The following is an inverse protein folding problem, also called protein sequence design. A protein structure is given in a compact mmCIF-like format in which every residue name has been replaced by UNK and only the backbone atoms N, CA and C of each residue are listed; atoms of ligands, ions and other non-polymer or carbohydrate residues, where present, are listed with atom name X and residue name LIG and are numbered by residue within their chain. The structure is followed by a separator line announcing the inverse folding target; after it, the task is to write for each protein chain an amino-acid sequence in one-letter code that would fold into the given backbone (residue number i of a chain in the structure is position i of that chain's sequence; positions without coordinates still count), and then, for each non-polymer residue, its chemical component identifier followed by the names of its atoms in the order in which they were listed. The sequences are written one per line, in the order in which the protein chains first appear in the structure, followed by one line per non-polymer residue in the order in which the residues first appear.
data_IF_519164847709
#
_entry.id   IF_519164847709
#
_cell.length_a   1.000
_cell.length_b   1.000
_cell.length_c   1.000
_cell.angle_alpha   90.00
_cell.angle_beta   90.00
_cell.angle_gamma   90.00
#
_symmetry.space_group_name_H-M   'P 1'
#
loop_
_entity.id
_entity.type
_entity.pdbx_description
1 polymer ?
#
# COMPACT_ATOMS: atom_id res chain seq x y z
N UNK A 1 20.31 18.13 -3.25
CA UNK A 1 19.03 17.00 -2.57
C UNK A 1 17.61 16.94 -3.10
N UNK A 2 17.50 15.74 -3.54
CA UNK A 2 16.55 15.05 -4.46
C UNK A 2 15.41 15.32 -3.45
N UNK A 3 13.86 16.20 -3.70
CA UNK A 3 12.65 16.27 -3.05
C UNK A 3 12.18 14.72 -3.35
N UNK A 4 12.54 14.28 -2.34
CA UNK A 4 11.39 12.59 -2.15
C UNK A 4 9.81 12.86 -1.94
N UNK A 5 8.84 13.09 -2.68
CA UNK A 5 7.77 13.54 -2.68
C UNK A 5 6.92 12.58 -2.78
N UNK A 6 5.68 12.08 -2.01
CA UNK A 6 4.45 11.67 -2.41
C UNK A 6 3.62 12.74 -2.92
N UNK A 7 2.97 12.41 -4.21
CA UNK A 7 2.16 13.06 -4.98
C UNK A 7 1.36 11.92 -5.71
N UNK A 8 0.38 12.27 -5.26
CA UNK A 8 -0.91 11.87 -5.70
C UNK A 8 -1.47 11.98 -7.76
N UNK A 9 -0.61 12.43 -8.44
CA UNK A 9 0.39 12.56 -9.97
C UNK A 9 0.80 11.33 -10.32
N UNK A 10 0.53 10.82 -11.24
CA UNK A 10 0.51 9.67 -11.77
C UNK A 10 1.88 9.42 -12.46
N UNK A 11 3.22 8.65 -12.28
CA UNK A 11 4.20 8.48 -13.03
C UNK A 11 4.25 6.81 -13.74
N UNK A 12 4.84 6.72 -14.76
CA UNK A 12 4.95 5.80 -15.41
C UNK A 12 6.42 5.05 -14.83
N UNK A 13 6.19 3.59 -14.66
CA UNK A 13 7.24 2.79 -14.48
C UNK A 13 7.40 1.22 -15.10
N UNK A 14 8.45 1.22 -16.00
CA UNK A 14 8.63 0.01 -16.66
C UNK A 14 9.02 -1.19 -16.00
N UNK A 15 8.51 -1.88 -15.31
CA UNK A 15 8.81 -3.15 -14.47
C UNK A 15 8.86 -4.77 -15.35
N UNK A 16 10.22 -5.12 -14.88
CA UNK A 16 10.80 -6.14 -16.14
C UNK A 16 9.61 -7.36 -15.79
N UNK A 17 9.09 -7.33 -14.76
CA UNK A 17 7.92 -8.95 -14.31
C UNK A 17 6.24 -8.23 -14.51
N UNK A 18 6.28 -7.37 -14.65
CA UNK A 18 4.89 -6.67 -14.75
C UNK A 18 4.22 -5.72 -15.83
N UNK A 19 5.47 -5.66 -16.49
CA UNK A 19 5.01 -4.62 -17.68
C UNK A 19 5.54 -3.08 -17.59
N UNK A 20 4.70 -2.32 -18.05
CA UNK A 20 4.42 -0.72 -18.28
C UNK A 20 3.52 -0.56 -16.90
N UNK A 21 3.65 0.13 -16.16
CA UNK A 21 2.72 0.39 -15.20
C UNK A 21 2.58 1.64 -14.55
N UNK A 22 0.89 2.29 -14.84
CA UNK A 22 1.01 3.46 -14.08
C UNK A 22 0.56 4.18 -12.58
N UNK A 23 1.56 4.66 -12.00
CA UNK A 23 1.49 4.63 -10.47
C UNK A 23 1.29 5.80 -9.77
N UNK A 24 0.58 6.13 -8.89
CA UNK A 24 0.17 7.27 -8.11
C UNK A 24 -0.20 6.40 -6.07
N UNK A 25 0.79 7.36 -5.44
CA UNK A 25 0.81 7.04 -4.62
C UNK A 25 0.38 8.44 -3.28
N UNK A 26 -0.41 8.50 -1.99
CA UNK A 26 -0.90 9.33 -1.44
C UNK A 26 -0.69 8.65 0.02
N UNK A 27 -0.50 9.81 1.03
CA UNK A 27 -0.59 9.76 2.32
C UNK A 27 -2.18 9.78 2.59
N UNK A 28 -3.05 8.81 3.08
CA UNK A 28 -4.57 9.60 3.19
C UNK A 28 -5.22 9.09 4.37
N UNK A 29 -6.15 9.33 5.05
CA UNK A 29 -6.74 8.78 6.40
C UNK A 29 -7.45 7.96 5.84
N UNK A 30 -7.54 6.83 6.90
CA UNK A 30 -8.11 5.54 7.10
C UNK A 30 -9.80 6.02 6.37
N UNK A 31 -10.22 7.07 7.15
CA UNK A 31 -11.78 6.77 6.74
C UNK A 31 -11.79 7.51 5.30
N UNK A 32 -11.34 7.98 4.40
CA UNK A 32 -11.21 8.79 3.33
C UNK A 32 -10.84 7.54 2.11
N UNK A 33 -10.99 6.27 2.33
CA UNK A 33 -10.55 5.06 1.78
C UNK A 33 -11.88 4.90 1.21
N UNK A 34 -11.78 4.71 -0.55
CA UNK A 34 -13.11 4.66 -1.21
C UNK A 34 -13.55 3.16 -0.60
N UNK A 35 -12.63 2.29 -0.54
CA UNK A 35 -12.83 0.56 -0.58
C UNK A 35 -13.30 -0.03 1.11
N UNK A 36 -14.12 -0.31 1.27
CA UNK A 36 -14.11 -0.31 2.30
C UNK A 36 -13.23 -1.46 3.07
N UNK A 37 -12.98 -2.76 1.76
CA UNK A 37 -11.97 -3.49 2.60
C UNK A 37 -10.75 -3.18 3.19
N UNK A 38 -10.42 -1.89 1.93
CA UNK A 38 -9.21 -1.46 2.76
C UNK A 38 -8.98 -0.77 4.00
N UNK A 39 -9.96 0.02 4.93
CA UNK A 39 -10.06 0.49 5.94
C UNK A 39 -9.59 -0.70 6.83
N UNK A 40 -9.85 -1.62 6.88
CA UNK A 40 -9.69 -2.77 7.78
C UNK A 40 -8.47 -2.80 8.47
N UNK A 41 -8.19 -3.30 9.71
CA UNK A 41 -7.52 -4.45 10.45
C UNK A 41 -6.22 -3.42 10.80
N UNK A 42 -5.90 -2.07 10.38
CA UNK A 42 -4.75 -1.09 11.26
C UNK A 42 -4.91 -1.30 12.37
N UNK A 43 -3.48 -1.12 12.79
CA UNK A 43 -2.88 -0.80 14.40
C UNK A 43 -4.24 0.55 15.00
N UNK A 44 -4.76 -0.11 15.89
CA UNK A 44 -5.45 1.14 16.69
C UNK A 44 -4.97 2.42 16.62
N UNK A 45 -6.12 3.33 16.55
CA UNK A 45 -5.32 4.72 16.39
C UNK A 45 -4.30 5.12 15.17
N UNK A 46 -4.95 4.27 14.30
CA UNK A 46 -3.71 4.69 12.90
C UNK A 46 -4.64 5.66 12.03
N UNK A 47 -4.48 6.90 12.15
CA UNK A 47 -5.05 7.76 11.27
C UNK A 47 -4.83 7.67 9.99
N UNK A 48 -3.45 7.72 9.36
CA UNK A 48 -3.19 7.92 8.19
C UNK A 48 -2.88 6.30 7.37
N UNK A 49 -2.56 5.94 6.24
CA UNK A 49 -2.23 5.22 5.75
C UNK A 49 -1.48 5.48 4.47
N UNK A 50 -0.65 4.83 3.78
CA UNK A 50 0.02 5.19 2.14
C UNK A 50 -1.01 4.35 1.46
N UNK A 51 -1.50 4.93 0.04
CA UNK A 51 -3.00 4.39 -0.43
C UNK A 51 -1.52 4.07 -1.66
N UNK A 52 -1.71 3.36 -2.59
CA UNK A 52 -1.27 3.36 -4.14
C UNK A 52 -2.62 2.69 -4.81
N UNK A 53 -2.20 3.15 -6.33
CA UNK A 53 -3.18 3.20 -7.46
C UNK A 53 -2.20 2.71 -8.70
N UNK A 54 -2.63 1.41 -9.05
CA UNK A 54 -1.55 1.17 -10.08
C UNK A 54 -2.64 0.77 -11.36
N UNK A 55 -2.34 1.13 -12.40
CA UNK A 55 -2.64 1.03 -13.59
C UNK A 55 -2.42 -0.06 -14.63
N UNK A 56 -2.28 -1.08 -15.11
CA UNK A 56 -1.59 -1.83 -16.24
C UNK A 56 -2.11 -1.75 -17.04
N UNK A 57 -0.74 -1.01 -17.92
CA UNK A 57 -0.81 0.10 -19.54
C UNK A 57 -0.96 -1.52 -20.18
N UNK A 58 -0.01 -2.42 -19.93
CA UNK A 58 -0.03 -3.42 -21.32
C UNK A 58 -1.41 -4.55 -21.17
N UNK A 59 -1.96 -4.53 -19.70
CA UNK A 59 -2.99 -5.37 -19.29
C UNK A 59 -4.46 -4.29 -19.62
N UNK A 60 -4.96 -4.71 -20.10
CA UNK A 60 -5.88 -3.51 -20.15
C UNK A 60 -7.10 -3.69 -19.71
N UNK A 61 -7.28 -2.68 -18.53
CA UNK A 61 -8.65 -2.24 -17.38
C UNK A 61 -8.17 -3.05 -16.41
N UNK A 62 -6.70 -3.42 -15.99
CA UNK A 62 -6.61 -4.02 -14.68
C UNK A 62 -5.80 -2.60 -14.08
N UNK A 63 -6.70 -2.46 -12.91
CA UNK A 63 -6.38 -1.24 -11.99
C UNK A 63 -6.50 -2.07 -10.33
N UNK A 64 -5.42 -2.02 -9.80
CA UNK A 64 -5.34 -2.67 -8.79
C UNK A 64 -5.27 -1.25 -7.37
N UNK A 65 -5.81 -1.18 -6.07
CA UNK A 65 -5.57 -0.13 -5.65
C UNK A 65 -5.41 -1.08 -3.96
N UNK A 66 -3.97 -0.58 -3.48
CA UNK A 66 -3.12 -1.04 -2.36
C UNK A 66 -3.25 -0.11 -1.54
N UNK A 67 -3.15 -0.38 -0.26
CA UNK A 67 -3.04 0.21 0.89
C UNK A 67 -1.74 -0.45 2.12
N UNK A 68 -0.93 0.80 2.55
CA UNK A 68 0.87 0.03 3.36
C UNK A 68 0.64 0.54 4.43
N UNK A 69 0.28 -0.19 5.47
CA UNK A 69 -0.07 0.40 6.80
C UNK A 69 0.78 -0.59 8.09
N UNK A 70 0.46 -0.27 9.21
CA UNK A 70 0.72 -0.81 10.53
C UNK A 70 0.08 -2.13 10.67
N UNK A 71 -0.19 -3.56 11.09
CA UNK A 71 -1.18 -4.50 11.96
C UNK A 71 -0.45 -4.99 12.97
N UNK A 72 -1.51 -5.08 14.03
CA UNK A 72 -0.87 -6.04 15.24
C UNK A 72 -1.87 -7.79 15.10
N UNK A 73 -0.57 -8.01 14.98
CA UNK A 73 -1.23 -9.78 14.51
C UNK A 73 -0.66 -10.56 16.27
N UNK A 74 -1.54 -11.11 16.80
CA UNK A 74 -0.93 -11.78 18.29
C UNK A 74 -0.22 -11.31 18.85
N UNK A 75 -0.78 -9.91 19.50
CA UNK A 75 0.41 -8.92 20.02
C UNK A 75 1.54 -8.43 19.28
N UNK A 76 2.02 -8.60 18.20
CA UNK A 76 3.11 -8.52 17.61
C UNK A 76 2.72 -7.57 16.20
N UNK A 77 3.40 -6.21 16.29
CA UNK A 77 3.69 -5.08 15.13
C UNK A 77 3.77 -5.58 14.05
N UNK A 78 3.13 -5.80 12.72
CA UNK A 78 3.75 -6.18 11.56
C UNK A 78 3.67 -4.91 10.73
N UNK A 79 4.47 -4.43 9.36
CA UNK A 79 4.00 -3.58 8.46
C UNK A 79 3.25 -4.73 7.39
N UNK A 80 2.09 -4.24 6.75
CA UNK A 80 1.70 -5.05 5.61
C UNK A 80 0.51 -4.09 4.52
N UNK A 81 0.40 -4.70 3.67
CA UNK A 81 0.26 -4.44 2.23
C UNK A 81 -1.53 -5.12 1.99
N UNK A 82 -2.56 -4.78 2.09
CA UNK A 82 -3.32 -5.00 2.09
C UNK A 82 -3.64 -4.20 0.01
N UNK A 83 -4.34 -5.31 -0.62
CA UNK A 83 -4.15 -5.17 -1.97
C UNK A 83 -5.29 -5.73 -2.70
N UNK A 84 -6.26 -5.11 -3.43
CA UNK A 84 -7.40 -5.67 -4.31
C UNK A 84 -6.99 -5.23 -5.44
N UNK A 85 -7.27 -6.62 -6.21
CA UNK A 85 -7.35 -7.20 -7.76
C UNK A 85 -8.48 -7.39 -8.38
N UNK A 86 -8.54 -6.39 -9.14
CA UNK A 86 -10.06 -6.98 -9.74
C UNK A 86 -9.90 -7.77 -10.87
N UNK A 87 -10.78 -8.74 -10.52
CA UNK A 87 -11.10 -10.02 -11.15
C UNK A 87 -11.57 -10.11 -12.83
N UNK A 88 -10.66 -10.25 -13.58
CA UNK A 88 -11.43 -10.12 -15.17
C UNK A 88 -13.20 -11.15 -14.90
N UNK A 89 -14.02 -10.24 -15.98
CA UNK A 89 -15.43 -10.61 -16.18
C UNK A 89 -15.78 -11.13 -14.86
N UNK A 90 -15.67 -10.27 -13.82
CA UNK A 90 -16.48 -10.44 -12.20
C UNK A 90 -16.14 -9.08 -11.54
N UNK A 91 -17.25 -9.18 -10.69
CA UNK A 91 -17.88 -7.90 -9.85
C UNK A 91 -16.98 -8.04 -8.54
N UNK A 92 -16.71 -9.16 -8.07
CA UNK A 92 -15.21 -10.04 -7.25
C UNK A 92 -14.02 -9.06 -7.50
N UNK A 93 -13.91 -8.76 -6.68
CA UNK A 93 -12.30 -8.30 -6.40
C UNK A 93 -11.31 -9.76 -5.56
N UNK A 94 -10.69 -9.73 -5.77
CA UNK A 94 -9.23 -10.36 -4.93
C UNK A 94 -8.75 -9.32 -4.05
N UNK A 95 -8.90 -10.10 -2.58
CA UNK A 95 -8.45 -9.76 -1.48
C UNK A 95 -6.98 -10.25 -0.85
N UNK A 96 -6.45 -9.62 -0.65
CA UNK A 96 -4.82 -10.25 -0.58
C UNK A 96 -4.32 -9.19 0.69
N UNK A 97 -3.85 -9.54 1.85
CA UNK A 97 -2.79 -9.17 2.70
C UNK A 97 -1.59 -9.76 2.69
N UNK A 98 -0.86 -9.03 2.58
CA UNK A 98 0.54 -9.26 2.72
C UNK A 98 1.51 -8.79 4.21
N UNK A 99 1.78 -9.97 4.64
CA UNK A 99 2.35 -9.34 6.04
C UNK A 99 3.75 -9.72 5.73
N UNK A 100 4.67 -8.36 6.22
CA UNK A 100 5.94 -8.61 5.75
C UNK A 100 6.41 -8.39 7.41
N UNK A 101 7.35 -9.51 7.41
CA UNK A 101 7.91 -10.18 8.47
C UNK A 101 9.34 -9.76 8.04
N UNK A 102 10.17 -9.01 9.03
CA UNK A 102 11.39 -8.73 9.36
C UNK A 102 12.47 -9.48 9.79
N UNK A 103 13.58 -10.18 9.25
CA UNK A 103 14.24 -11.42 9.86
C UNK A 103 15.31 -10.32 10.52
N UNK A 104 15.31 -8.90 10.77
CA UNK A 104 16.28 -8.18 11.43
C UNK A 104 15.78 -7.26 12.46
N UNK A 105 15.85 -7.30 13.43
CA UNK A 105 15.28 -6.43 15.21
C UNK A 105 16.07 -5.43 14.14
N UNK A 106 14.73 -4.50 13.68
CA UNK A 106 14.45 -2.77 13.44
C UNK A 106 15.23 -2.00 14.50
N UNK A 107 16.65 -1.93 14.51
CA UNK A 107 17.31 -1.09 14.96
C UNK A 107 17.10 0.34 14.65
N UNK A 108 15.78 0.89 15.19
CA UNK A 108 15.93 2.20 14.74
C UNK A 108 17.05 3.16 15.82
N UNK A 109 17.84 3.95 15.40
CA UNK A 109 18.55 4.96 15.79
C UNK A 109 17.53 5.71 16.72
N UNK A 110 17.79 5.45 18.69
CA UNK A 110 16.97 6.46 19.05
C UNK A 110 17.93 7.79 18.89
N UNK A 111 17.83 8.60 18.45
CA UNK A 111 18.12 10.35 18.33
C UNK A 111 18.19 10.64 20.16
N UNK A 112 19.10 10.15 20.86
CA UNK A 112 19.38 11.12 22.10
C UNK A 112 19.36 12.10 21.57
N UNK A 113 18.66 13.36 21.87
CA UNK A 113 18.62 14.34 21.74
C UNK A 113 19.64 15.15 22.36
N UNK A 114 20.77 15.83 21.99
CA UNK A 114 21.79 16.80 22.42
C UNK A 114 21.23 18.21 22.48
#
# INVERSE_FOLDING_TARGET
MEKRGIHWEPVELGHSLSGSIRGRSRVVKVDELEVEWLKGEWEEGKEEVMQFKTEHIDSKGVVTQQVLGLVKVEGVRYQARRVLVPTEGSDKNGEITIIYESSAPARFPVNKGE
#
